data_IF_726843187952
#
_entry.id   IF_726843187952
#
_cell.length_a   1.000
_cell.length_b   1.000
_cell.length_c   1.000
_cell.angle_alpha   90.00
_cell.angle_beta   90.00
_cell.angle_gamma   90.00
#
_symmetry.space_group_name_H-M   'P 1'
#
loop_
_entity.id
_entity.type
_entity.pdbx_description
1 polymer ?
#
# COMPACT_ATOMS: atom_id res chain seq x y z
N UNK A 1 -20.51 43.13 36.01
CA UNK A 1 -19.43 43.70 35.84
C UNK A 1 -19.02 44.77 36.71
N UNK A 2 -17.95 44.43 37.39
CA UNK A 2 -17.24 45.01 38.51
C UNK A 2 -16.89 46.35 38.03
N UNK A 3 -17.41 47.56 38.01
CA UNK A 3 -17.03 48.93 37.32
C UNK A 3 -16.20 49.32 38.35
N UNK A 4 -14.92 49.32 38.44
CA UNK A 4 -13.67 50.40 38.89
C UNK A 4 -13.99 51.64 38.60
N UNK A 5 -14.84 52.13 39.25
CA UNK A 5 -14.85 53.87 39.23
C UNK A 5 -14.18 54.41 39.76
N UNK A 6 -13.13 54.89 39.29
CA UNK A 6 -11.86 55.92 39.11
C UNK A 6 -12.29 57.01 38.72
N UNK A 7 -12.36 58.27 39.72
CA UNK A 7 -12.60 59.62 39.40
C UNK A 7 -11.15 60.59 39.11
N UNK A 8 -10.84 60.73 37.99
CA UNK A 8 -9.40 61.42 37.80
C UNK A 8 -10.23 63.42 37.38
N UNK A 9 -9.48 64.38 37.79
CA UNK A 9 -8.78 65.53 37.89
C UNK A 9 -8.32 65.36 35.97
N UNK A 10 -9.04 66.12 35.37
CA UNK A 10 -8.35 66.39 33.43
C UNK A 10 -7.60 67.70 34.10
N UNK A 11 -6.25 67.54 33.39
CA UNK A 11 -5.52 68.62 32.92
C UNK A 11 -5.88 70.20 32.17
N UNK A 12 -4.92 70.97 32.01
CA UNK A 12 -5.21 72.02 31.85
C UNK A 12 -5.55 71.69 29.92
N UNK A 13 -5.57 70.89 29.72
CA UNK A 13 -5.32 71.07 28.41
C UNK A 13 -6.07 69.52 27.80
N UNK A 14 -7.19 68.86 28.14
CA UNK A 14 -8.14 67.90 28.10
C UNK A 14 -7.24 66.55 28.30
N UNK A 15 -6.15 66.27 28.90
CA UNK A 15 -5.39 65.25 29.28
C UNK A 15 -5.91 64.70 30.37
N UNK A 16 -6.00 63.01 30.59
CA UNK A 16 -5.75 62.38 31.99
C UNK A 16 -4.89 61.09 31.71
N UNK A 17 -4.73 60.47 33.09
CA UNK A 17 -3.68 59.55 33.31
C UNK A 17 -4.26 58.44 33.31
N UNK A 18 -4.31 57.13 32.70
CA UNK A 18 -4.29 55.86 33.18
C UNK A 18 -3.75 54.98 34.18
N UNK A 19 -4.49 54.64 35.23
CA UNK A 19 -3.49 54.12 36.63
C UNK A 19 -2.76 52.84 36.12
N UNK A 20 -1.70 52.75 37.16
CA UNK A 20 -0.54 51.97 36.47
C UNK A 20 -1.38 50.55 37.07
N UNK A 21 -2.48 50.27 37.79
CA UNK A 21 -3.06 49.13 37.49
C UNK A 21 -3.47 48.67 36.48
N UNK A 22 -4.40 49.62 36.04
CA UNK A 22 -5.16 49.60 34.80
C UNK A 22 -4.31 48.92 33.43
N UNK A 23 -3.24 49.98 33.31
CA UNK A 23 -1.91 49.93 32.72
C UNK A 23 -1.87 48.12 32.11
N UNK A 24 -1.24 48.00 33.77
CA UNK A 24 -0.77 46.24 34.09
C UNK A 24 -1.97 45.38 33.20
N UNK A 25 -3.26 45.51 33.75
CA UNK A 25 -4.22 44.89 33.93
C UNK A 25 -4.59 44.72 32.05
N UNK A 26 -4.94 45.81 31.55
CA UNK A 26 -4.97 46.02 29.94
C UNK A 26 -3.34 45.11 28.93
N UNK A 27 -1.94 45.63 29.64
CA UNK A 27 -1.26 45.09 28.76
C UNK A 27 -0.66 45.97 27.93
N UNK A 28 -1.33 47.50 28.73
CA UNK A 28 -1.04 49.18 27.91
C UNK A 28 0.42 49.24 28.42
N UNK A 29 1.49 49.41 27.65
CA UNK A 29 3.23 50.20 27.83
C UNK A 29 3.14 51.51 27.31
N UNK A 30 3.83 52.68 27.68
CA UNK A 30 4.11 53.16 27.98
C UNK A 30 4.23 53.68 25.96
N UNK A 31 3.57 54.58 25.46
CA UNK A 31 3.70 55.09 24.01
C UNK A 31 2.42 54.14 23.11
N UNK A 32 2.21 52.86 23.67
CA UNK A 32 1.11 52.13 22.84
C UNK A 32 0.31 52.87 22.39
N UNK A 33 -0.01 52.82 21.06
CA UNK A 33 -1.56 53.10 20.40
C UNK A 33 -2.74 53.03 21.50
N UNK A 34 -3.64 53.90 21.17
CA UNK A 34 -5.28 53.01 21.53
C UNK A 34 -5.75 53.95 20.90
N UNK A 35 -6.74 52.94 20.46
CA UNK A 35 -8.37 53.08 19.82
C UNK A 35 -9.00 53.78 20.74
N UNK A 36 -9.65 54.85 20.52
CA UNK A 36 -10.82 55.92 21.12
C UNK A 36 -11.86 55.16 20.32
N UNK A 37 -13.27 55.12 20.75
CA UNK A 37 -14.55 54.71 20.47
C UNK A 37 -15.83 55.62 20.93
N UNK A 38 -16.24 56.20 20.40
CA UNK A 38 -17.56 56.87 20.95
C UNK A 38 -19.09 56.00 20.79
N UNK A 39 -19.70 56.32 21.70
CA UNK A 39 -21.35 55.32 21.14
C UNK A 39 -22.38 56.11 21.50
N UNK A 40 -23.65 55.67 21.17
CA UNK A 40 -24.52 56.33 20.97
C UNK A 40 -25.71 57.02 22.72
N UNK A 41 -24.56 55.95 23.15
CA UNK A 41 -25.24 55.75 24.76
C UNK A 41 -24.15 56.71 25.50
N UNK A 42 -23.96 57.79 25.32
CA UNK A 42 -22.49 58.64 25.79
C UNK A 42 -21.03 57.67 26.82
N UNK A 43 -20.70 56.66 26.09
CA UNK A 43 -19.67 55.73 26.74
C UNK A 43 -18.30 56.11 25.87
N UNK A 44 -17.39 56.46 26.55
CA UNK A 44 -15.72 56.44 25.44
C UNK A 44 -15.42 54.95 25.94
N UNK A 45 -15.11 54.21 24.67
CA UNK A 45 -14.37 53.39 25.35
C UNK A 45 -13.12 53.15 24.53
N UNK A 46 -12.07 52.83 25.39
CA UNK A 46 -10.67 52.85 25.40
C UNK A 46 -10.55 51.25 25.16
N UNK A 47 -9.37 50.79 23.87
CA UNK A 47 -9.28 49.68 23.58
C UNK A 47 -7.83 49.72 22.96
N UNK A 48 -6.91 48.85 23.35
CA UNK A 48 -5.22 48.92 22.97
C UNK A 48 -5.62 48.47 21.55
N UNK A 49 -5.05 49.63 20.87
CA UNK A 49 -4.52 49.79 19.18
C UNK A 49 -3.82 48.36 18.97
N UNK A 50 -4.30 47.10 17.92
CA UNK A 50 -3.55 46.31 17.91
C UNK A 50 -4.30 46.40 15.76
N UNK A 51 -3.12 46.85 14.99
CA UNK A 51 -3.44 46.84 13.92
C UNK A 51 -3.15 45.67 13.04
N UNK A 52 -2.70 44.82 14.16
CA UNK A 52 -2.19 43.47 13.30
C UNK A 52 -3.12 42.46 13.40
N UNK A 53 -4.60 42.80 13.74
CA UNK A 53 -5.67 41.77 13.66
C UNK A 53 -6.80 42.39 12.79
N UNK A 54 -6.64 42.70 12.03
CA UNK A 54 -7.64 43.37 11.13
C UNK A 54 -7.41 42.07 9.92
N UNK A 55 -7.92 41.49 9.44
CA UNK A 55 -8.37 40.91 8.26
C UNK A 55 -8.20 41.33 7.10
N UNK A 56 -6.72 40.95 6.05
CA UNK A 56 -6.56 41.29 4.91
C UNK A 56 -7.36 41.03 3.90
N UNK A 57 -8.11 40.10 3.80
CA UNK A 57 -9.41 39.54 2.74
C UNK A 57 -10.38 40.01 2.94
N UNK A 58 -11.08 40.19 4.22
CA UNK A 58 -12.48 41.08 4.43
C UNK A 58 -12.28 42.17 5.32
N UNK A 59 -11.55 42.99 5.75
CA UNK A 59 -11.93 44.04 6.73
C UNK A 59 -11.92 43.39 8.23
N UNK A 60 -12.72 42.36 8.21
CA UNK A 60 -12.75 42.95 9.67
C UNK A 60 -11.84 42.81 10.69
N UNK A 61 -11.93 43.10 11.82
CA UNK A 61 -10.52 43.48 13.17
C UNK A 61 -11.60 42.94 14.07
N UNK A 62 -10.95 41.45 14.25
CA UNK A 62 -10.96 40.55 15.30
C UNK A 62 -9.87 40.06 15.93
N UNK A 63 -9.93 39.82 17.54
CA UNK A 63 -8.70 39.67 18.12
C UNK A 63 -8.78 38.17 17.95
N UNK A 64 -9.26 37.07 17.50
CA UNK A 64 -9.40 36.02 16.96
C UNK A 64 -9.00 35.61 16.09
N UNK A 65 -8.77 36.79 15.17
CA UNK A 65 -8.40 36.91 13.66
C UNK A 65 -6.61 35.99 13.25
N UNK A 66 -6.91 34.71 12.33
CA UNK A 66 -5.66 34.25 12.29
C UNK A 66 -4.29 34.82 12.05
N UNK A 67 -3.31 34.71 12.63
CA UNK A 67 -1.96 35.16 11.77
C UNK A 67 -1.19 34.00 11.92
N UNK A 68 -0.66 34.43 10.38
CA UNK A 68 0.19 33.20 9.92
C UNK A 68 1.34 34.35 9.58
N UNK A 69 2.72 33.50 8.95
CA UNK A 69 3.66 33.87 8.10
C UNK A 69 4.57 34.96 9.62
N UNK A 70 4.46 34.27 10.33
CA UNK A 70 5.34 35.80 10.93
C UNK A 70 4.54 36.85 10.96
N UNK A 71 3.38 36.97 11.46
CA UNK A 71 2.41 38.20 11.46
C UNK A 71 2.51 39.18 9.99
N UNK A 72 2.61 38.45 8.75
CA UNK A 72 2.84 39.17 7.47
C UNK A 72 1.48 38.48 6.94
N UNK A 73 0.36 37.83 7.88
CA UNK A 73 -0.34 37.49 6.59
C UNK A 73 -1.52 37.12 8.24
N UNK A 74 -3.27 37.79 8.37
CA UNK A 74 -4.06 37.81 9.20
C UNK A 74 -5.20 37.95 7.85
N UNK A 75 -5.94 37.12 8.75
CA UNK A 75 -7.35 36.34 8.10
C UNK A 75 -8.12 35.94 9.04
N UNK A 76 -9.45 36.86 9.00
CA UNK A 76 -10.27 35.93 9.84
C UNK A 76 -10.97 34.58 9.34
N UNK A 77 -11.64 33.89 10.08
CA UNK A 77 -12.48 32.50 9.43
C UNK A 77 -12.65 32.53 8.18
N UNK A 78 -13.77 33.32 7.34
CA UNK A 78 -14.23 33.63 6.27
C UNK A 78 -12.90 34.04 5.37
N UNK A 79 -12.73 34.96 5.74
CA UNK A 79 -11.12 35.05 4.92
C UNK A 79 -10.08 34.41 4.37
N UNK A 80 -10.01 32.96 5.11
CA UNK A 80 -9.19 32.41 5.18
C UNK A 80 -9.93 31.23 4.19
N UNK A 81 -10.95 31.12 4.42
CA UNK A 81 -12.05 30.25 3.57
C UNK A 81 -11.71 30.38 2.13
N UNK A 82 -11.89 32.05 2.20
CA UNK A 82 -11.76 32.28 0.78
C UNK A 82 -10.47 31.99 0.10
N UNK A 83 -9.64 32.62 0.72
CA UNK A 83 -7.98 32.33 0.31
C UNK A 83 -7.68 30.65 0.32
N UNK A 84 -8.35 29.84 0.76
CA UNK A 84 -7.98 28.26 1.05
C UNK A 84 -8.91 27.86 -0.70
N UNK A 85 -10.46 28.31 -0.54
CA UNK A 85 -11.09 27.65 -2.47
C UNK A 85 -10.38 28.21 -3.03
N UNK A 86 -9.75 29.58 -3.30
CA UNK A 86 -8.89 30.19 -4.43
C UNK A 86 -7.31 29.47 -4.71
N UNK A 87 -6.62 28.80 -3.57
CA UNK A 87 -5.87 27.85 -3.60
C UNK A 87 -6.00 26.61 -4.01
N UNK A 88 -7.20 26.24 -3.95
CA UNK A 88 -7.42 25.25 -4.16
C UNK A 88 -7.45 24.98 -5.91
N UNK A 89 -8.56 26.12 -6.64
CA UNK A 89 -8.81 26.20 -7.68
C UNK A 89 -7.64 26.43 -8.40
N UNK A 90 -6.70 27.12 -7.92
CA UNK A 90 -5.52 27.54 -8.63
C UNK A 90 -5.03 26.18 -8.91
N UNK A 91 -4.24 25.74 -8.03
CA UNK A 91 -4.20 24.03 -7.98
C UNK A 91 -4.49 22.94 -8.85
N UNK A 92 -5.86 23.23 -9.01
CA UNK A 92 -6.73 22.34 -9.90
C UNK A 92 -6.63 22.93 -11.31
N UNK A 93 -6.06 23.97 -11.34
CA UNK A 93 -6.34 24.54 -12.66
C UNK A 93 -4.87 24.05 -12.83
N UNK A 94 -3.75 24.27 -12.73
CA UNK A 94 -2.59 24.05 -12.75
C UNK A 94 -1.94 22.08 -13.18
N UNK A 95 -2.95 21.46 -12.22
CA UNK A 95 -3.03 20.54 -12.30
C UNK A 95 -3.54 19.82 -13.76
N UNK A 96 -4.52 20.35 -14.08
CA UNK A 96 -5.48 19.89 -15.77
C UNK A 96 -4.20 20.45 -17.07
N UNK A 97 -3.96 21.92 -16.69
CA UNK A 97 -2.45 22.53 -17.54
C UNK A 97 -1.41 20.86 -17.48
N UNK A 98 -0.95 20.39 -16.61
CA UNK A 98 -0.01 19.52 -16.53
C UNK A 98 -0.96 18.03 -17.37
N UNK A 99 -1.93 18.01 -17.29
CA UNK A 99 -2.43 16.55 -16.91
C UNK A 99 -2.83 17.25 -18.75
N UNK A 100 -3.17 17.91 -19.52
CA UNK A 100 -3.18 18.16 -20.65
C UNK A 100 -1.83 18.25 -21.65
N UNK A 101 -0.54 18.79 -21.00
CA UNK A 101 0.49 19.05 -21.35
C UNK A 101 0.81 17.48 -21.71
N UNK A 102 0.92 16.22 -20.72
CA UNK A 102 1.42 14.88 -20.83
C UNK A 102 -0.12 13.85 -21.28
N UNK A 103 -0.95 15.04 -22.17
CA UNK A 103 -1.71 13.89 -22.43
C UNK A 103 -2.09 12.51 -21.97
N UNK A 104 -2.74 12.61 -20.68
CA UNK A 104 -2.80 11.41 -19.91
C UNK A 104 -3.73 11.96 -18.41
N UNK A 105 -4.61 11.13 -18.43
CA UNK A 105 -5.56 11.37 -17.11
C UNK A 105 -5.33 10.28 -16.28
N UNK A 106 -4.10 9.27 -16.40
CA UNK A 106 -3.55 8.27 -15.52
C UNK A 106 -2.67 8.73 -14.38
N UNK A 107 -2.65 8.54 -13.36
CA UNK A 107 -2.43 8.54 -12.31
C UNK A 107 -0.75 8.16 -12.29
N UNK A 108 -0.51 6.51 -12.62
CA UNK A 108 0.70 6.75 -12.25
C UNK A 108 1.48 7.29 -13.78
N UNK A 109 1.12 7.50 -14.90
CA UNK A 109 2.14 7.70 -16.15
C UNK A 109 2.00 9.59 -15.59
N UNK A 110 0.89 10.17 -15.15
CA UNK A 110 1.32 11.76 -14.38
C UNK A 110 2.31 11.59 -13.19
N UNK A 111 2.60 10.52 -12.63
CA UNK A 111 3.65 10.64 -11.63
C UNK A 111 4.63 10.43 -12.54
N UNK A 112 5.54 9.70 -13.33
CA UNK A 112 6.21 9.42 -13.56
C UNK A 112 6.57 10.13 -14.88
N UNK A 113 5.88 11.46 -15.05
CA UNK A 113 5.91 12.60 -16.54
C UNK A 113 5.53 14.07 -15.91
N UNK A 114 5.56 13.91 -14.16
CA UNK A 114 5.59 15.94 -13.72
C UNK A 114 6.61 16.31 -13.93
N UNK A 115 5.91 17.72 -14.29
CA UNK A 115 7.54 18.61 -13.49
C UNK A 115 8.20 18.52 -12.44
N UNK A 116 9.16 18.69 -12.41
CA UNK A 116 9.54 18.92 -11.09
C UNK A 116 9.20 20.12 -10.15
N UNK A 117 8.80 20.12 -8.51
CA UNK A 117 8.25 20.73 -7.94
C UNK A 117 6.74 20.20 -8.03
N UNK A 118 5.74 19.47 -8.97
CA UNK A 118 4.83 19.02 -8.88
C UNK A 118 4.39 18.05 -7.77
N UNK A 119 2.90 17.99 -7.11
CA UNK A 119 2.90 17.39 -6.47
C UNK A 119 2.53 15.78 -6.79
N UNK A 120 2.88 14.55 -6.19
CA UNK A 120 2.75 13.49 -6.63
C UNK A 120 1.11 13.35 -6.17
N UNK A 121 0.38 12.43 -7.28
CA UNK A 121 -1.39 11.81 -7.69
C UNK A 121 -1.67 11.55 -6.14
N UNK A 122 -1.26 11.20 -5.10
CA UNK A 122 -1.60 10.38 -4.29
C UNK A 122 -1.96 11.76 -3.16
N UNK A 123 -1.18 12.62 -3.44
CA UNK A 123 -0.63 14.07 -2.65
C UNK A 123 -2.11 14.93 -2.58
N UNK A 124 -1.64 15.15 -4.03
CA UNK A 124 -3.44 15.50 -4.68
C UNK A 124 -4.57 14.95 -4.06
N UNK A 125 -4.60 14.00 -3.87
CA UNK A 125 -5.73 13.24 -3.48
C UNK A 125 -6.09 13.22 -2.30
N UNK A 126 -5.10 13.52 -1.49
CA UNK A 126 -5.03 13.86 0.15
C UNK A 126 -5.39 15.22 0.34
N UNK A 127 -4.99 16.29 -0.49
CA UNK A 127 -5.36 17.50 -0.10
C UNK A 127 -6.83 18.07 -0.70
N UNK A 128 -7.45 17.14 -1.64
CA UNK A 128 -9.00 17.72 -1.82
C UNK A 128 -9.62 16.23 -1.70
N UNK A 129 -9.53 15.37 -0.97
CA UNK A 129 -9.84 14.31 -0.21
C UNK A 129 -10.63 13.38 -1.07
N UNK A 130 -10.33 13.61 -2.31
CA UNK A 130 -11.06 12.86 -3.38
C UNK A 130 -10.08 11.98 -4.10
N UNK A 131 -10.66 10.80 -4.63
CA UNK A 131 -9.34 9.97 -5.55
C UNK A 131 -9.23 10.51 -6.91
N UNK A 132 -8.04 10.20 -7.68
CA UNK A 132 -7.68 11.05 -8.81
C UNK A 132 -8.64 11.04 -9.52
N UNK A 133 -9.20 10.05 -10.33
CA UNK A 133 -10.19 9.42 -11.14
C UNK A 133 -11.50 10.93 -10.91
N UNK A 134 -11.77 10.77 -9.41
CA UNK A 134 -12.75 12.20 -9.16
C UNK A 134 -12.33 13.48 -9.81
N UNK A 135 -11.10 13.57 -9.34
CA UNK A 135 -10.71 14.92 -9.65
C UNK A 135 -10.62 15.04 -10.95
N UNK A 136 -9.52 14.02 -11.82
CA UNK A 136 -10.00 14.39 -13.16
C UNK A 136 -11.40 14.52 -13.96
N UNK A 137 -12.55 14.30 -13.50
CA UNK A 137 -13.60 14.23 -13.86
C UNK A 137 -14.57 15.48 -13.53
N UNK A 138 -13.90 16.34 -11.79
CA UNK A 138 -14.01 17.42 -11.95
C UNK A 138 -13.14 18.31 -12.84
N UNK A 139 -11.68 18.43 -13.23
CA UNK A 139 -11.65 19.11 -14.00
C UNK A 139 -12.34 19.14 -15.83
N UNK A 140 -13.15 18.27 -15.70
CA UNK A 140 -13.85 18.32 -17.13
C UNK A 140 -12.96 17.38 -17.97
N UNK A 141 -12.29 16.97 -17.65
CA UNK A 141 -11.73 15.11 -18.52
C UNK A 141 -12.26 14.27 -17.79
N UNK A 142 -11.84 13.20 -19.64
CA UNK A 142 -12.49 11.92 -19.26
C UNK A 142 -10.94 11.25 -18.34
N UNK A 143 -11.78 10.77 -17.23
CA UNK A 143 -10.32 9.56 -16.47
C UNK A 143 -10.20 8.27 -17.63
N UNK A 144 -8.91 8.47 -17.59
CA UNK A 144 -7.76 7.17 -18.00
C UNK A 144 -9.05 6.08 -18.04
N UNK A 145 -9.72 5.55 -19.06
CA UNK A 145 -10.54 4.44 -18.11
C UNK A 145 -9.67 3.43 -17.80
N UNK A 146 -10.17 2.61 -16.23
CA UNK A 146 -9.98 1.67 -15.65
C UNK A 146 -9.97 0.54 -16.92
N UNK A 147 -8.97 0.29 -17.16
CA UNK A 147 -8.44 -1.09 -18.62
C UNK A 147 -9.91 -0.30 -20.27
N UNK A 148 -9.13 -1.16 -21.44
CA UNK A 148 -9.81 -1.29 -21.91
C UNK A 148 -11.32 -1.94 -22.54
N UNK A 149 -12.28 -1.59 -22.69
CA UNK A 149 -13.14 -2.42 -23.06
C UNK A 149 -13.18 -4.04 -23.19
N UNK A 150 -14.00 -4.81 -22.65
CA UNK A 150 -13.32 -6.14 -22.96
C UNK A 150 -13.06 -6.97 -23.91
N UNK A 151 -13.73 -6.25 -24.85
CA UNK A 151 -13.64 -6.91 -26.49
C UNK A 151 -12.48 -6.58 -26.99
N UNK A 152 -11.72 -5.09 -26.52
CA UNK A 152 -10.64 -4.36 -27.53
C UNK A 152 -9.45 -4.63 -26.42
N UNK A 153 -9.62 -4.99 -25.47
CA UNK A 153 -8.22 -6.00 -24.51
C UNK A 153 -8.14 -6.95 -24.83
N UNK A 154 -9.07 -8.01 -25.18
CA UNK A 154 -8.84 -8.98 -25.63
C UNK A 154 -7.85 -9.12 -26.84
N UNK A 155 -8.65 -8.41 -27.95
CA UNK A 155 -7.78 -8.02 -29.41
C UNK A 155 -6.33 -7.28 -28.87
N UNK A 156 -6.56 -6.83 -28.24
CA UNK A 156 -4.88 -6.02 -27.60
C UNK A 156 -3.96 -7.17 -27.44
N UNK A 157 -4.32 -8.05 -26.12
CA UNK A 157 -4.00 -9.22 -25.65
C UNK A 157 -3.34 -10.06 -26.51
N UNK A 158 -4.06 -10.10 -27.77
CA UNK A 158 -4.08 -11.76 -28.69
C UNK A 158 -2.83 -10.67 -29.53
N UNK A 159 -2.58 -9.33 -29.72
CA UNK A 159 -0.88 -8.58 -30.65
C UNK A 159 -0.17 -8.76 -29.32
N UNK A 160 -0.61 -8.62 -28.28
CA UNK A 160 0.77 -8.54 -27.34
C UNK A 160 1.01 -10.53 -27.13
N UNK A 161 0.43 -10.98 -27.18
CA UNK A 161 0.88 -12.37 -27.17
C UNK A 161 1.62 -12.77 -28.42
N UNK A 162 1.42 -12.61 -29.20
CA UNK A 162 2.00 -12.45 -30.88
C UNK A 162 3.19 -12.05 -30.95
N UNK A 163 3.27 -11.20 -29.99
CA UNK A 163 4.49 -10.18 -30.23
C UNK A 163 5.17 -10.90 -28.89
N UNK A 164 4.88 -11.82 -27.81
CA UNK A 164 5.93 -12.30 -26.98
C UNK A 164 5.98 -13.80 -27.67
N UNK A 165 5.25 -14.36 -28.80
CA UNK A 165 5.86 -15.56 -29.02
C UNK A 165 4.89 -16.79 -27.83
N UNK A 166 4.23 -16.51 -27.00
CA UNK A 166 3.80 -17.42 -25.57
C UNK A 166 2.82 -17.20 -25.08
N UNK A 167 1.87 -17.41 -24.50
CA UNK A 167 0.52 -17.84 -24.01
C UNK A 167 0.70 -18.34 -22.60
N UNK A 168 2.07 -18.62 -21.95
CA UNK A 168 2.38 -18.73 -20.82
C UNK A 168 2.28 -18.05 -19.97
N UNK A 169 1.87 -17.98 -18.59
CA UNK A 169 1.60 -16.57 -18.08
C UNK A 169 3.03 -16.19 -17.29
N UNK A 170 3.83 -17.09 -16.88
CA UNK A 170 5.56 -16.61 -16.74
C UNK A 170 6.08 -15.83 -17.66
N UNK A 171 5.65 -15.94 -18.64
CA UNK A 171 6.26 -15.41 -20.20
C UNK A 171 5.84 -13.87 -20.04
N UNK A 172 4.04 -13.94 -20.72
CA UNK A 172 3.93 -12.72 -20.62
C UNK A 172 4.35 -11.73 -18.89
N UNK A 173 4.10 -12.14 -17.90
CA UNK A 173 4.49 -11.39 -16.39
C UNK A 173 6.21 -10.58 -16.66
N UNK A 174 6.83 -11.55 -17.74
CA UNK A 174 8.43 -10.69 -17.64
C UNK A 174 8.33 -10.13 -18.66
N UNK A 175 7.70 -10.39 -20.15
CA UNK A 175 7.76 -9.70 -21.55
C UNK A 175 6.63 -8.86 -21.81
N UNK A 176 5.73 -8.37 -21.06
CA UNK A 176 3.89 -7.46 -21.55
C UNK A 176 5.13 -5.97 -21.21
N UNK A 177 4.23 -5.17 -22.06
CA UNK A 177 4.37 -4.02 -22.39
C UNK A 177 3.64 -3.37 -20.81
N UNK A 178 4.47 -3.13 -19.90
CA UNK A 178 4.16 -2.77 -18.52
C UNK A 178 3.39 -1.41 -18.63
N UNK A 179 3.72 -0.85 -19.80
CA UNK A 179 2.88 0.92 -19.43
C UNK A 179 1.54 0.39 -20.02
N UNK A 180 1.25 -0.60 -21.29
CA UNK A 180 0.24 -0.49 -21.62
C UNK A 180 -0.87 -1.88 -20.90
N UNK A 181 0.06 -2.94 -20.25
CA UNK A 181 -0.56 -4.15 -20.18
C UNK A 181 -0.51 -4.61 -18.75
N UNK A 182 -1.55 -4.76 -17.67
CA UNK A 182 -1.25 -4.80 -16.66
C UNK A 182 -1.26 -6.21 -16.07
N UNK A 183 -0.60 -6.62 -15.36
CA UNK A 183 -0.73 -7.71 -14.22
C UNK A 183 -1.65 -8.63 -14.24
N UNK A 184 -1.27 -10.30 -14.92
CA UNK A 184 -2.48 -11.57 -14.90
C UNK A 184 -3.82 -11.18 -14.15
N UNK A 185 -3.71 -10.81 -12.68
CA UNK A 185 -4.43 -10.46 -11.68
C UNK A 185 -5.05 -9.59 -11.60
N UNK A 186 -4.64 -8.64 -12.21
CA UNK A 186 -5.64 -7.04 -12.71
C UNK A 186 -6.67 -7.71 -14.36
N UNK A 187 -6.01 -8.51 -15.13
CA UNK A 187 -6.85 -8.74 -16.32
C UNK A 187 -7.92 -9.96 -15.49
N UNK A 188 -7.31 -10.63 -14.78
CA UNK A 188 -8.29 -11.77 -14.78
C UNK A 188 -9.97 -11.41 -13.58
N UNK A 189 -9.31 -10.32 -13.04
CA UNK A 189 -10.50 -9.10 -12.49
C UNK A 189 -11.19 -8.67 -12.96
N UNK A 190 -11.00 -7.80 -14.14
CA UNK A 190 -11.25 -6.73 -14.95
C UNK A 190 -11.96 -7.37 -16.33
N UNK A 191 -12.07 -8.61 -16.54
CA UNK A 191 -12.03 -9.29 -17.80
C UNK A 191 -13.45 -10.09 -17.83
N UNK A 192 -13.71 -10.65 -16.16
CA UNK A 192 -14.39 -11.51 -15.20
C UNK A 192 -14.23 -12.94 -15.99
N UNK A 193 -12.68 -13.62 -15.88
CA UNK A 193 -12.50 -14.52 -17.16
C UNK A 193 -11.15 -14.85 -15.94
N UNK A 194 -10.89 -16.56 -16.06
CA UNK A 194 -9.53 -17.45 -15.51
C UNK A 194 -8.55 -16.73 -16.69
N UNK A 195 -7.51 -17.07 -16.36
CA UNK A 195 -6.56 -17.02 -17.33
C UNK A 195 -6.10 -17.71 -18.42
N UNK A 196 -6.95 -19.30 -18.11
CA UNK A 196 -7.08 -19.91 -19.30
C UNK A 196 -8.06 -19.51 -20.50
N UNK A 197 -9.34 -18.66 -19.58
CA UNK A 197 -10.17 -18.40 -21.21
C UNK A 197 -9.84 -17.52 -21.58
N UNK A 198 -8.94 -16.46 -20.76
CA UNK A 198 -8.46 -15.09 -21.83
C UNK A 198 -7.85 -15.99 -22.82
N UNK A 199 -6.73 -16.50 -22.52
CA UNK A 199 -5.86 -17.31 -23.51
C UNK A 199 -6.63 -18.05 -24.79
N UNK A 200 -7.84 -18.13 -24.36
CA UNK A 200 -8.65 -19.21 -25.41
C UNK A 200 -9.40 -18.31 -26.28
N UNK A 201 -9.53 -17.13 -25.94
CA UNK A 201 -10.41 -16.19 -26.03
C UNK A 201 -9.59 -14.83 -27.10
N UNK A 202 -7.77 -15.49 -26.99
CA UNK A 202 -6.91 -15.01 -27.44
C UNK A 202 -6.34 -15.80 -28.84
N UNK A 203 -7.05 -17.25 -28.78
CA UNK A 203 -6.67 -18.00 -30.31
C UNK A 203 -5.63 -19.00 -29.82
N UNK A 204 -5.68 -18.53 -28.41
CA UNK A 204 -4.60 -20.14 -28.16
C UNK A 204 -5.70 -21.41 -28.10
N UNK A 205 -5.65 -22.43 -29.25
CA UNK A 205 -5.81 -23.22 -29.86
C UNK A 205 -5.58 -24.72 -28.95
N UNK A 206 -4.16 -24.80 -28.51
CA UNK A 206 -3.25 -25.67 -27.86
C UNK A 206 -3.81 -25.38 -26.04
N UNK A 207 -5.28 -25.39 -25.82
CA UNK A 207 -5.24 -25.92 -24.52
C UNK A 207 -5.63 -27.19 -24.60
N UNK A 208 -4.11 -27.92 -24.09
CA UNK A 208 -4.35 -29.36 -23.42
C UNK A 208 -5.08 -29.27 -22.52
N UNK A 209 -6.39 -28.94 -22.38
CA UNK A 209 -7.51 -29.30 -21.22
C UNK A 209 -8.00 -30.79 -21.33
N UNK A 210 -6.79 -32.04 -20.83
CA UNK A 210 -8.08 -33.42 -20.38
C UNK A 210 -8.36 -32.69 -19.30
N UNK A 211 -10.10 -32.83 -19.53
CA UNK A 211 -10.91 -32.95 -18.48
C UNK A 211 -10.80 -34.39 -17.42
N UNK A 212 -11.21 -33.93 -16.39
CA UNK A 212 -10.43 -35.24 -15.75
C UNK A 212 -12.02 -36.69 -16.15
N UNK A 213 -12.82 -36.28 -16.53
CA UNK A 213 -13.84 -37.14 -16.94
C UNK A 213 -13.53 -37.75 -18.24
N UNK A 214 -12.23 -37.42 -19.17
CA UNK A 214 -11.99 -38.11 -20.13
C UNK A 214 -10.30 -38.67 -20.13
N UNK A 215 -10.08 -38.98 -19.06
CA UNK A 215 -8.81 -39.70 -19.10
C UNK A 215 -8.98 -40.84 -17.75
N UNK A 216 -8.70 -42.16 -18.78
CA UNK A 216 -9.06 -43.21 -17.66
C UNK A 216 -7.46 -43.27 -16.96
N UNK A 217 -7.45 -44.14 -15.48
CA UNK A 217 -6.27 -44.51 -14.60
C UNK A 217 -5.17 -45.05 -15.65
N UNK A 218 -5.49 -46.36 -16.70
CA UNK A 218 -4.54 -46.84 -17.50
C UNK A 218 -3.95 -46.18 -18.64
N UNK A 219 -4.57 -44.46 -18.70
CA UNK A 219 -3.86 -43.57 -19.95
C UNK A 219 -2.59 -43.28 -19.33
N UNK A 220 -3.14 -43.13 -17.59
CA UNK A 220 -2.35 -42.10 -17.01
C UNK A 220 -1.15 -43.18 -16.62
N UNK A 221 -1.08 -44.21 -16.07
CA UNK A 221 -0.55 -45.53 -15.35
C UNK A 221 0.17 -45.86 -16.92
N UNK A 222 -0.15 -46.11 -18.18
CA UNK A 222 0.64 -46.20 -19.45
C UNK A 222 1.64 -45.03 -19.65
N UNK A 223 1.48 -44.24 -19.51
CA UNK A 223 2.20 -43.03 -20.31
C UNK A 223 2.94 -42.76 -18.81
N UNK A 224 2.92 -42.91 -17.64
CA UNK A 224 4.02 -42.74 -16.48
C UNK A 224 5.30 -44.07 -16.64
N UNK A 225 4.28 -45.08 -17.07
CA UNK A 225 5.41 -46.52 -17.55
C UNK A 225 6.37 -45.92 -18.98
N UNK A 226 5.93 -45.24 -19.68
CA UNK A 226 6.39 -44.91 -20.71
C UNK A 226 7.91 -43.84 -20.34
N UNK A 227 7.16 -42.60 -19.90
CA UNK A 227 7.94 -41.76 -19.34
C UNK A 227 9.36 -42.44 -18.41
N UNK A 228 8.83 -43.28 -17.79
CA UNK A 228 9.76 -44.01 -16.97
C UNK A 228 10.91 -45.02 -17.20
N UNK A 229 10.26 -45.77 -18.09
CA UNK A 229 11.49 -46.31 -19.07
C UNK A 229 12.26 -45.33 -19.91
N UNK A 230 12.01 -44.46 -20.84
CA UNK A 230 12.98 -43.43 -21.46
C UNK A 230 13.65 -42.59 -20.12
N UNK A 231 13.21 -42.59 -19.16
CA UNK A 231 14.50 -42.37 -18.25
C UNK A 231 15.03 -43.41 -17.72
N UNK A 232 15.13 -44.51 -17.47
CA UNK A 232 15.51 -45.87 -16.98
C UNK A 232 15.61 -45.43 -15.75
N UNK A 233 14.72 -44.92 -14.82
CA UNK A 233 14.11 -44.63 -13.39
C UNK A 233 12.39 -44.33 -13.32
N UNK A 234 11.87 -44.45 -12.15
CA UNK A 234 10.83 -43.85 -12.05
C UNK A 234 10.82 -42.29 -11.63
N UNK A 235 9.66 -41.90 -12.64
CA UNK A 235 9.58 -40.54 -12.86
C UNK A 235 9.60 -39.61 -12.10
N UNK A 236 10.27 -38.78 -11.83
CA UNK A 236 9.81 -37.48 -9.98
C UNK A 236 8.82 -36.70 -10.88
N UNK A 237 8.28 -35.85 -9.81
CA UNK A 237 6.72 -34.95 -9.90
C UNK A 237 7.76 -33.88 -11.14
N UNK A 238 9.10 -33.39 -10.90
CA UNK A 238 9.38 -32.38 -12.12
C UNK A 238 9.61 -33.05 -13.42
N UNK A 239 10.46 -33.91 -13.87
CA UNK A 239 10.74 -34.74 -14.65
C UNK A 239 8.90 -35.19 -15.35
N UNK A 240 8.32 -35.78 -14.76
CA UNK A 240 7.16 -35.53 -15.32
C UNK A 240 5.82 -34.45 -15.34
N UNK A 241 6.51 -33.72 -14.91
CA UNK A 241 5.82 -31.71 -15.76
C UNK A 241 6.39 -31.67 -16.83
N UNK A 242 7.42 -32.23 -17.05
CA UNK A 242 8.50 -31.30 -17.74
C UNK A 242 7.89 -32.49 -19.65
N UNK A 243 8.02 -33.94 -19.17
CA UNK A 243 7.63 -34.90 -20.42
C UNK A 243 6.71 -35.06 -20.67
N UNK A 244 5.70 -35.19 -19.33
CA UNK A 244 3.51 -35.56 -19.88
C UNK A 244 3.27 -34.92 -20.47
N UNK A 245 2.04 -35.46 -21.05
CA UNK A 245 0.93 -34.36 -22.13
C UNK A 245 0.01 -34.03 -21.60
N UNK A 246 0.12 -34.12 -19.99
CA UNK A 246 -0.95 -33.88 -19.07
C UNK A 246 -0.68 -33.17 -17.92
N UNK A 247 -1.46 -31.95 -16.91
CA UNK A 247 -1.03 -31.67 -16.15
C UNK A 247 -1.05 -32.36 -15.08
N UNK A 248 0.16 -32.43 -14.12
CA UNK A 248 0.83 -33.32 -12.89
C UNK A 248 -0.14 -33.29 -12.04
N UNK A 249 -1.57 -32.10 -12.14
CA UNK A 249 -2.84 -32.43 -11.07
C UNK A 249 -3.67 -33.61 -11.52
N UNK A 250 -3.61 -33.88 -12.59
CA UNK A 250 -4.31 -34.99 -13.13
C UNK A 250 -4.11 -36.24 -12.74
N UNK A 251 -2.66 -36.25 -12.91
CA UNK A 251 -2.57 -37.45 -12.02
C UNK A 251 -2.51 -37.74 -10.92
N UNK A 252 -2.39 -35.99 -9.88
CA UNK A 252 -2.79 -35.91 -8.07
C UNK A 252 -4.19 -36.32 -7.89
N UNK A 253 -5.21 -35.97 -8.89
CA UNK A 253 -6.45 -36.25 -8.74
C UNK A 253 -6.99 -37.28 -8.63
N UNK A 254 -6.16 -38.66 -9.79
CA UNK A 254 -6.60 -40.20 -10.09
C UNK A 254 -5.47 -41.13 -8.82
N UNK A 255 -4.60 -40.75 -8.32
CA UNK A 255 -3.67 -41.23 -7.59
C UNK A 255 -3.17 -40.55 -6.01
N UNK A 256 -3.55 -39.51 -5.98
CA UNK A 256 -3.14 -38.80 -4.51
C UNK A 256 -2.13 -38.42 -4.54
N UNK A 257 -0.92 -39.69 -4.63
CA UNK A 257 0.42 -39.00 -4.27
C UNK A 257 1.42 -40.26 -5.54
N UNK A 258 2.46 -39.14 -5.70
CA UNK A 258 2.84 -39.64 -6.99
C UNK A 258 4.02 -41.57 -6.69
N UNK A 259 3.81 -41.69 -5.16
CA UNK A 259 4.20 -42.97 -4.98
C UNK A 259 3.09 -44.12 -4.45
N UNK A 260 1.88 -43.33 -4.64
CA UNK A 260 1.03 -44.42 -5.02
C UNK A 260 0.62 -44.92 -6.32
N UNK A 261 0.62 -43.57 -6.97
CA UNK A 261 0.82 -43.78 -8.18
C UNK A 261 2.16 -44.91 -9.03
N UNK A 262 3.48 -44.78 -8.80
CA UNK A 262 4.40 -45.90 -8.52
C UNK A 262 3.78 -46.98 -8.23
N UNK A 263 3.10 -46.92 -7.08
CA UNK A 263 2.82 -48.33 -6.81
C UNK A 263 1.56 -49.10 -7.80
N UNK A 264 0.78 -48.32 -8.33
CA UNK A 264 -0.05 -48.92 -9.20
C UNK A 264 0.72 -49.05 -10.41
N UNK A 265 1.92 -48.67 -10.73
CA UNK A 265 2.80 -48.75 -11.53
C UNK A 265 3.85 -49.80 -11.41
N UNK A 266 3.65 -50.88 -10.45
CA UNK A 266 4.53 -52.11 -10.17
C UNK A 266 5.82 -51.44 -9.94
N UNK A 267 6.43 -50.02 -9.37
CA UNK A 267 7.66 -49.56 -9.60
C UNK A 267 8.24 -49.93 -7.71
N UNK A 268 9.15 -50.81 -7.74
CA UNK A 268 9.55 -50.93 -6.40
C UNK A 268 9.80 -49.48 -5.18
N UNK A 269 9.12 -49.32 -4.53
CA UNK A 269 9.49 -48.14 -3.79
C UNK A 269 9.97 -48.41 -2.38
N UNK A 270 11.05 -47.80 -2.41
CA UNK A 270 11.66 -48.58 -0.98
C UNK A 270 10.87 -47.93 0.12
N UNK A 271 10.21 -48.71 0.70
CA UNK A 271 9.72 -48.66 1.94
C UNK A 271 10.48 -47.50 2.98
N UNK A 272 9.83 -46.83 3.62
CA UNK A 272 10.42 -45.36 4.09
C UNK A 272 11.27 -46.37 5.09
N UNK A 273 12.62 -46.10 4.50
CA UNK A 273 13.69 -46.39 6.08
C UNK A 273 12.94 -45.69 7.10
N UNK A 274 13.60 -45.96 8.37
CA UNK A 274 13.22 -45.73 9.25
C UNK A 274 14.28 -44.99 9.46
N UNK A 275 14.07 -43.18 8.73
CA UNK A 275 14.94 -42.70 9.19
C UNK A 275 14.70 -41.85 10.57
N UNK A 276 15.75 -42.41 11.40
CA UNK A 276 15.54 -41.91 12.77
C UNK A 276 15.30 -41.01 13.33
N UNK A 277 13.82 -41.47 13.58
CA UNK A 277 12.56 -39.74 13.52
C UNK A 277 13.32 -38.92 14.96
N UNK A 278 13.78 -37.60 14.32
CA UNK A 278 14.63 -37.10 14.96
C UNK A 278 13.43 -36.98 16.29
N UNK A 279 13.31 -36.94 17.54
CA UNK A 279 12.96 -37.06 18.84
C UNK A 279 13.19 -35.33 19.28
N UNK A 280 12.12 -34.64 20.27
CA UNK A 280 11.94 -33.98 20.53
C UNK A 280 13.24 -33.56 21.60
N UNK A 281 13.66 -34.74 22.04
CA UNK A 281 14.69 -34.80 23.52
C UNK A 281 16.19 -34.35 22.15
N UNK A 282 16.03 -35.15 21.30
CA UNK A 282 17.73 -35.19 20.12
C UNK A 282 17.63 -33.55 19.75
N UNK A 283 16.37 -32.73 19.29
CA UNK A 283 16.69 -30.98 19.12
C UNK A 283 16.77 -30.42 20.61
N UNK A 284 16.33 -30.52 21.25
CA UNK A 284 16.61 -30.04 22.77
C UNK A 284 18.04 -29.88 22.77
N UNK A 285 18.54 -31.53 23.11
CA UNK A 285 20.41 -31.39 22.99
C UNK A 285 20.93 -30.75 22.84
N UNK A 286 20.52 -30.41 21.41
CA UNK A 286 21.05 -29.86 20.30
C UNK A 286 21.42 -28.38 20.33
N UNK A 287 19.99 -27.38 20.69
CA UNK A 287 19.55 -26.53 20.89
C UNK A 287 20.57 -26.02 22.26
N UNK A 288 20.46 -27.16 23.73
CA UNK A 288 21.39 -26.77 24.93
C UNK A 288 22.73 -26.54 24.54
N UNK A 289 23.46 -27.54 23.45
CA UNK A 289 24.43 -27.31 23.44
C UNK A 289 25.04 -26.36 22.49
N UNK A 290 24.58 -25.81 22.10
CA UNK A 290 24.52 -24.35 21.18
C UNK A 290 24.37 -23.34 22.11
N UNK A 291 23.52 -23.07 22.97
CA UNK A 291 23.08 -22.29 23.83
C UNK A 291 24.09 -22.29 24.72
N UNK A 292 24.86 -23.11 25.35
CA UNK A 292 26.23 -23.47 26.01
C UNK A 292 27.25 -22.84 25.49
N UNK A 293 27.70 -22.26 24.17
CA UNK A 293 28.43 -22.20 23.51
C UNK A 293 28.26 -20.67 22.65
N UNK A 294 27.02 -20.38 22.41
CA UNK A 294 26.84 -19.46 21.73
C UNK A 294 25.72 -18.10 22.34
N UNK A 295 25.35 -18.80 23.38
CA UNK A 295 23.54 -17.77 24.12
C UNK A 295 22.78 -18.18 22.86
N UNK A 296 22.01 -16.92 23.44
CA UNK A 296 20.25 -17.30 22.15
C UNK A 296 20.76 -17.00 21.39
N UNK A 297 20.62 -17.79 20.00
CA UNK A 297 21.04 -17.32 18.96
C UNK A 297 19.61 -17.31 18.34
N UNK A 298 19.20 -16.10 16.87
CA UNK A 298 18.28 -16.00 16.10
C UNK A 298 17.98 -16.89 14.62
N UNK A 299 17.28 -17.21 14.56
CA UNK A 299 16.59 -17.52 13.61
C UNK A 299 17.90 -18.11 12.39
N UNK A 300 18.36 -17.24 11.68
CA UNK A 300 19.17 -17.18 10.71
C UNK A 300 20.72 -17.85 10.95
N UNK A 301 20.86 -17.34 12.49
CA UNK A 301 21.96 -18.32 12.57
C UNK A 301 22.03 -19.54 13.69
N UNK A 302 20.92 -19.80 14.07
CA UNK A 302 20.67 -21.26 14.06
C UNK A 302 20.71 -22.03 12.60
N UNK A 303 20.07 -21.59 11.88
CA UNK A 303 20.20 -22.10 10.70
C UNK A 303 21.23 -22.48 9.80
N UNK A 304 22.19 -22.05 10.17
CA UNK A 304 23.72 -22.26 9.83
C UNK A 304 24.47 -23.00 10.76
N UNK A 305 24.27 -23.03 12.00
CA UNK A 305 24.53 -24.07 13.00
C UNK A 305 23.96 -25.07 13.18
N UNK A 306 22.83 -25.31 12.95
CA UNK A 306 21.98 -26.88 13.37
C UNK A 306 22.33 -27.51 11.97
N UNK A 307 22.20 -29.29 12.34
CA UNK A 307 22.24 -30.04 11.31
C UNK A 307 20.71 -30.67 11.55
N UNK A 308 19.95 -30.14 12.00
CA UNK A 308 18.20 -30.23 12.02
C UNK A 308 17.57 -29.09 11.26
N UNK A 309 17.03 -29.52 10.05
CA UNK A 309 16.29 -28.71 9.67
C UNK A 309 15.17 -27.28 10.38
N UNK A 310 15.23 -26.03 10.47
CA UNK A 310 13.71 -25.33 11.16
C UNK A 310 13.05 -25.64 11.06
N UNK A 311 12.03 -26.22 9.71
CA UNK A 311 10.83 -26.79 9.58
C UNK A 311 10.89 -28.29 10.44
N UNK A 312 11.84 -28.99 10.68
CA UNK A 312 11.60 -30.37 11.28
C UNK A 312 11.50 -29.76 13.25
N UNK A 313 12.27 -28.62 13.25
CA UNK A 313 12.43 -28.11 14.71
C UNK A 313 11.27 -27.81 15.03
N UNK A 314 10.47 -26.68 14.59
CA UNK A 314 8.99 -26.49 14.44
C UNK A 314 8.62 -26.93 14.61
N UNK A 315 7.85 -27.86 14.22
CA UNK A 315 7.28 -29.56 14.06
C UNK A 315 7.31 -29.69 15.34
N UNK A 316 8.51 -30.03 15.62
CA UNK A 316 8.46 -30.82 16.89
C UNK A 316 8.05 -29.87 18.40
N UNK A 317 8.45 -28.89 18.50
CA UNK A 317 8.28 -27.64 19.79
C UNK A 317 6.82 -27.46 18.96
N UNK A 318 6.04 -27.31 18.37
CA UNK A 318 4.53 -26.95 17.82
C UNK A 318 4.57 -25.61 17.82
N UNK A 319 5.29 -25.30 17.41
CA UNK A 319 5.28 -23.61 17.17
C UNK A 319 6.16 -22.81 15.66
N UNK A 320 5.87 -21.97 15.71
CA UNK A 320 6.54 -20.83 14.97
C UNK A 320 7.34 -20.44 15.28
N UNK A 321 7.79 -19.75 16.40
CA UNK A 321 8.26 -18.68 16.79
C UNK A 321 9.67 -19.34 17.95
N UNK A 322 11.33 -19.24 17.31
CA UNK A 322 12.21 -19.36 17.69
C UNK A 322 12.37 -18.51 19.05
N UNK A 323 11.82 -17.89 19.68
CA UNK A 323 11.85 -17.24 20.85
C UNK A 323 10.67 -18.49 21.81
N UNK A 324 10.03 -18.97 21.82
CA UNK A 324 8.66 -20.25 22.07
C UNK A 324 9.61 -21.26 22.66
N UNK A 325 10.40 -22.19 21.44
CA UNK A 325 11.52 -22.84 21.49
C UNK A 325 12.53 -22.26 22.58
N UNK A 326 12.79 -21.33 22.65
CA UNK A 326 14.36 -21.01 23.56
C UNK A 326 14.18 -21.48 24.96
N UNK A 327 12.60 -20.60 25.43
CA UNK A 327 12.21 -20.45 26.31
C UNK A 327 11.76 -21.58 27.32
N UNK A 328 11.24 -22.28 25.96
CA UNK A 328 11.21 -23.83 26.89
C UNK A 328 12.32 -24.80 26.80
N UNK A 329 13.35 -24.42 25.75
CA UNK A 329 14.67 -25.37 26.22
C UNK A 329 15.42 -24.41 27.13
N UNK A 330 15.35 -23.56 27.84
CA UNK A 330 15.78 -22.63 28.40
C UNK A 330 15.06 -22.94 30.08
N UNK A 331 13.72 -22.80 29.61
CA UNK A 331 13.07 -23.11 31.03
C UNK A 331 13.23 -24.57 31.86
N UNK A 332 14.03 -24.94 31.21
CA UNK A 332 14.05 -26.95 32.07
C UNK A 332 15.39 -26.64 32.35
N UNK A 333 15.27 -26.01 33.64
CA UNK A 333 16.59 -26.31 34.71
C UNK A 333 17.24 -24.64 34.86
N UNK A 334 16.70 -23.96 35.55
CA UNK A 334 16.98 -23.84 37.00
C UNK A 334 15.78 -24.02 38.07
#
# INVERSE_FOLDING_TARGET
MHSIGVVRKVDRLGRFAIPAELRKALDISPKDPLEISFDSHNTLTLKKYSPGTTCQITGKTDDDNLILAKYNLVLSREGAEMVMREIKRYLLEHLKDELERISTTSASVYNANKKAGEPHSSTVCRRFNMTFSEIVKLLGLKPSKAFLPKDEMLEQLTIEFNRIGSYKKNDYEKKRNKALFPYPRVLTAHLDMTWNDIIKACGCEKIRRYKIDEVSDQVLIHEYKQISDQLNHPATVRELQQLTAFSYDIYRQHFGTITELRRQCDFKIADKVDLHAITKAECQKQLLNIYKKHGRLSYSELKKRMDISMSTLFRKFNTTKINDIWNEVTGINF
#
